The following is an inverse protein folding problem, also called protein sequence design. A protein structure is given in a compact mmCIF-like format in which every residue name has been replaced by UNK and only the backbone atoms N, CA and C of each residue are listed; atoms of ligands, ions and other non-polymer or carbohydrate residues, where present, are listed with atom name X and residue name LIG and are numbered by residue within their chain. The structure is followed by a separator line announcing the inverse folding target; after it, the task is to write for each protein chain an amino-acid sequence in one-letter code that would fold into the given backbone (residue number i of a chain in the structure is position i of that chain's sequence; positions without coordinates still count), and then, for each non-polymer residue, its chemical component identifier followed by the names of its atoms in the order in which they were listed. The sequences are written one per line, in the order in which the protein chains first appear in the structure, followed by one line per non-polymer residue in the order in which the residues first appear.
data_IF_850230543449
#
_entry.id   IF_850230543449
#
_cell.length_a   1.000
_cell.length_b   1.000
_cell.length_c   1.000
_cell.angle_alpha   90.00
_cell.angle_beta   90.00
_cell.angle_gamma   90.00
#
_symmetry.space_group_name_H-M   'P 1'
#
loop_
_entity.id
_entity.type
_entity.pdbx_description
1 polymer ?
#
# COMPACT_ATOMS: atom_id res chain seq x y z
N UNK A 1 36.98 -7.08 20.13
CA UNK A 1 36.48 -6.18 19.82
C UNK A 1 35.05 -6.76 18.87
N UNK A 2 34.70 -6.59 19.97
CA UNK A 2 32.80 -7.04 19.74
C UNK A 2 32.26 -6.11 18.58
N UNK A 3 31.90 -6.53 17.62
CA UNK A 3 30.87 -5.58 16.70
C UNK A 3 29.39 -5.27 16.92
N UNK A 4 29.50 -4.10 17.66
CA UNK A 4 28.19 -3.83 17.90
C UNK A 4 27.16 -3.94 16.77
N UNK A 5 26.50 -4.81 16.49
CA UNK A 5 25.72 -5.40 14.88
C UNK A 5 25.24 -3.75 15.61
N UNK A 6 24.67 -2.96 14.61
CA UNK A 6 23.89 -2.07 14.12
C UNK A 6 22.70 -2.81 14.37
N UNK A 7 21.55 -2.39 15.22
CA UNK A 7 19.96 -2.55 15.34
C UNK A 7 19.40 -2.24 14.02
N UNK A 8 19.00 -2.97 13.17
CA UNK A 8 18.05 -2.45 11.90
C UNK A 8 17.16 -1.23 12.78
N UNK A 9 16.55 -0.47 12.31
CA UNK A 9 15.79 0.36 12.75
C UNK A 9 14.41 0.26 12.48
N UNK A 10 14.23 -0.95 11.54
CA UNK A 10 13.19 -1.73 11.87
C UNK A 10 13.38 -3.51 10.82
N UNK A 11 12.94 -4.39 11.60
CA UNK A 11 12.54 -5.84 10.52
C UNK A 11 12.09 -5.61 9.07
N UNK A 12 13.14 -6.70 8.47
CA UNK A 12 12.61 -7.03 6.91
C UNK A 12 11.16 -6.92 6.90
N UNK A 13 10.89 -8.20 7.92
CA UNK A 13 9.49 -8.16 7.62
C UNK A 13 8.38 -6.99 7.58
N UNK A 14 8.41 -6.10 8.70
CA UNK A 14 8.11 -4.72 9.13
C UNK A 14 8.31 -3.60 7.37
N UNK A 15 9.44 -3.86 7.11
CA UNK A 15 9.90 -3.00 6.21
C UNK A 15 9.15 -3.37 4.90
N UNK A 16 9.20 -4.68 4.61
CA UNK A 16 7.89 -5.44 3.58
C UNK A 16 6.91 -4.68 3.52
N UNK A 17 5.77 -5.25 5.03
CA UNK A 17 4.51 -4.60 5.00
C UNK A 17 4.35 -2.94 4.30
N UNK A 18 5.74 -2.02 5.33
CA UNK A 18 5.65 -0.72 4.42
C UNK A 18 5.94 -0.26 2.88
N UNK A 19 6.62 -1.10 2.81
CA UNK A 19 6.52 -1.27 0.84
C UNK A 19 5.43 -1.43 0.07
N UNK A 20 4.79 -2.42 0.97
CA UNK A 20 3.53 -2.71 0.20
C UNK A 20 2.53 -1.82 0.26
N UNK A 21 2.32 -0.75 1.74
CA UNK A 21 1.48 0.11 1.97
C UNK A 21 1.82 1.61 1.34
N UNK A 22 3.04 1.29 1.03
CA UNK A 22 3.45 2.33 0.10
C UNK A 22 3.02 2.36 -1.61
N UNK A 23 3.70 1.63 -1.93
CA UNK A 23 2.84 0.70 -3.00
C UNK A 23 1.52 1.04 -3.70
N UNK A 24 1.01 0.75 -2.41
CA UNK A 24 -0.86 0.81 -2.65
C UNK A 24 -1.34 2.23 -2.57
N UNK A 25 -0.84 3.33 -1.84
CA UNK A 25 -0.93 4.57 -1.14
C UNK A 25 -0.42 5.38 -2.57
N UNK A 26 0.09 5.03 -3.52
CA UNK A 26 0.73 5.79 -4.65
C UNK A 26 -0.24 5.32 -5.52
N UNK A 27 -0.63 3.90 -5.79
CA UNK A 27 -1.88 3.54 -7.10
C UNK A 27 -2.99 4.28 -6.32
N UNK A 28 -3.75 4.56 -5.12
CA UNK A 28 -5.03 5.40 -4.84
C UNK A 28 -4.82 6.71 -5.19
N UNK A 29 -3.60 7.48 -5.13
CA UNK A 29 -3.79 8.84 -5.69
C UNK A 29 -3.37 8.82 -7.29
N UNK A 30 -2.86 7.48 -7.98
CA UNK A 30 -2.54 7.64 -9.25
C UNK A 30 -4.25 7.41 -9.80
N UNK A 31 -4.67 6.55 -9.06
CA UNK A 31 -6.05 6.14 -9.78
C UNK A 31 -7.03 7.75 -10.41
N UNK A 32 -6.81 8.62 -9.35
CA UNK A 32 -7.44 9.79 -9.21
C UNK A 32 -7.24 10.57 -10.78
N UNK A 33 -6.15 10.50 -11.37
CA UNK A 33 -5.48 10.86 -12.56
C UNK A 33 -6.34 9.68 -13.91
N UNK A 34 -6.42 8.55 -13.31
CA UNK A 34 -6.75 7.95 -14.89
C UNK A 34 -8.33 7.59 -14.47
N UNK A 35 -9.33 7.63 -13.35
CA UNK A 35 -10.29 8.00 -13.14
C UNK A 35 -10.75 9.45 -14.34
N UNK A 36 -9.76 10.82 -14.28
CA UNK A 36 -9.72 11.89 -14.96
C UNK A 36 -9.58 11.83 -16.49
N UNK A 37 -8.80 10.91 -16.53
CA UNK A 37 -8.39 10.84 -18.34
C UNK A 37 -9.19 10.03 -18.69
N UNK A 38 -9.97 9.10 -17.77
CA UNK A 38 -11.05 8.21 -18.62
C UNK A 38 -12.20 8.74 -18.60
N UNK A 39 -12.63 9.73 -17.75
CA UNK A 39 -13.84 10.77 -18.11
C UNK A 39 -13.18 11.47 -19.48
N UNK A 40 -12.39 12.65 -19.63
CA UNK A 40 -11.86 13.09 -20.79
C UNK A 40 -12.06 12.20 -21.84
N UNK A 41 -11.57 10.94 -22.01
CA UNK A 41 -11.67 10.51 -23.31
C UNK A 41 -13.33 9.52 -23.29
N UNK A 42 -13.95 10.06 -22.50
CA UNK A 42 -15.94 9.76 -22.68
C UNK A 42 -16.08 8.08 -22.12
N UNK A 43 -15.20 7.62 -21.76
CA UNK A 43 -15.04 6.27 -21.58
C UNK A 43 -15.57 5.85 -20.21
N UNK A 44 -16.85 5.30 -20.20
CA UNK A 44 -17.75 4.97 -18.76
C UNK A 44 -16.87 3.71 -18.59
N UNK A 45 -16.55 2.81 -18.87
CA UNK A 45 -16.14 1.10 -18.45
C UNK A 45 -14.63 1.17 -17.97
N UNK A 46 -14.35 2.77 -18.51
CA UNK A 46 -12.85 2.98 -17.97
C UNK A 46 -12.92 3.71 -16.52
N UNK A 47 -13.72 4.30 -16.26
CA UNK A 47 -13.99 5.05 -15.17
C UNK A 47 -14.77 4.01 -13.95
N UNK A 48 -15.38 3.79 -14.27
CA UNK A 48 -15.65 2.33 -13.19
C UNK A 48 -14.96 1.42 -12.92
N UNK A 49 -13.79 0.63 -14.19
CA UNK A 49 -12.94 -0.16 -13.77
C UNK A 49 -11.96 0.76 -12.82
N UNK A 50 -11.37 1.49 -13.15
CA UNK A 50 -10.10 2.85 -12.41
C UNK A 50 -10.63 3.01 -11.02
N UNK A 51 -12.78 2.87 -11.01
CA UNK A 51 -13.09 3.30 -9.04
C UNK A 51 -13.12 1.98 -8.74
N UNK A 52 -13.49 0.91 -9.31
CA UNK A 52 -13.41 -0.50 -8.30
C UNK A 52 -12.03 -0.66 -8.16
N UNK A 53 -10.87 -0.34 -9.16
CA UNK A 53 -9.56 -0.90 -8.65
C UNK A 53 -8.73 0.09 -7.45
N UNK A 54 -9.76 1.53 -7.53
CA UNK A 54 -9.22 2.19 -6.14
C UNK A 54 -9.24 1.50 -4.80
N UNK A 55 -11.13 1.14 -5.11
CA UNK A 55 -11.42 0.98 -4.05
C UNK A 55 -10.71 -0.03 -3.40
N UNK A 56 -10.41 -1.01 -4.00
CA UNK A 56 -9.67 -2.66 -3.83
C UNK A 56 -8.53 -2.14 -2.85
N UNK A 57 -7.42 -1.32 -4.14
CA UNK A 57 -6.23 -1.01 -3.10
C UNK A 57 -6.61 -0.12 -1.64
N UNK A 58 -7.61 0.56 -1.27
CA UNK A 58 -8.23 0.95 -0.06
C UNK A 58 -8.40 -0.06 0.63
N UNK A 59 -9.05 -0.96 0.41
CA UNK A 59 -9.30 -1.95 1.28
C UNK A 59 -8.18 -2.63 2.20
N UNK A 60 -7.39 -3.14 0.83
CA UNK A 60 -6.29 -3.92 0.57
C UNK A 60 -5.39 -3.22 1.88
N UNK A 61 -5.01 -1.66 1.75
CA UNK A 61 -4.42 -1.08 2.35
C UNK A 61 -4.69 -0.90 3.79
N UNK A 62 -6.18 -0.89 4.06
CA UNK A 62 -6.72 -1.17 5.39
C UNK A 62 -5.85 -2.43 5.99
N UNK A 63 -6.59 -3.38 5.26
CA UNK A 63 -6.02 -4.84 5.89
C UNK A 63 -4.45 -5.23 6.17
N UNK A 64 -3.62 -4.53 5.10
CA UNK A 64 -1.75 -4.66 5.78
C UNK A 64 -1.77 -3.82 6.22
N UNK A 65 -2.41 -2.53 6.85
CA UNK A 65 -1.88 -1.87 7.81
C UNK A 65 -2.53 -2.54 9.32
N UNK A 66 -3.60 -3.39 9.13
CA UNK A 66 -4.03 -4.05 10.42
C UNK A 66 -2.33 -5.45 10.57
N UNK A 67 -2.12 -6.28 9.83
CA UNK A 67 -0.90 -6.75 9.94
C UNK A 67 0.18 -6.50 10.27
N UNK A 68 0.46 -5.33 10.08
CA UNK A 68 1.70 -4.51 10.51
C UNK A 68 1.69 -4.23 11.46
N UNK A 69 0.90 -3.76 12.02
CA UNK A 69 0.25 -3.20 13.74
C UNK A 69 0.63 -4.58 14.11
N UNK A 70 0.18 -5.79 13.61
CA UNK A 70 0.36 -6.90 14.61
C UNK A 70 1.72 -7.75 14.64
N UNK A 71 2.46 -7.47 13.55
CA UNK A 71 3.80 -7.85 13.67
C UNK A 71 4.63 -7.06 13.91
N UNK A 72 4.31 -5.42 14.46
CA UNK A 72 5.31 -4.26 15.22
C UNK A 72 4.96 -4.66 16.48
N UNK A 73 3.78 -4.90 17.36
CA UNK A 73 3.63 -5.55 18.86
C UNK A 73 3.97 -7.06 18.92
N UNK A 74 3.84 -7.95 18.17
CA UNK A 74 4.36 -9.30 18.31
C UNK A 74 5.64 -9.35 17.72
N UNK A 75 6.29 -9.09 17.29
CA UNK A 75 7.36 -8.96 16.48
C UNK A 75 7.68 -10.70 15.61
N UNK A 76 6.17 -11.00 15.45
CA UNK A 76 5.75 -12.19 14.20
C UNK A 76 4.55 -12.52 14.54
N UNK A 77 3.79 -13.05 13.45
CA UNK A 77 3.01 -13.14 13.08
C UNK A 77 2.88 -14.74 14.09
#
# INVERSE_FOLDING_TARGET
MTKTKTQEPITNLEFDFISVLHTKAVAVQAYENYIKDAKEANSQPCVELFQKLRQSEIEQAHEIRHHLQEVMQKGKM
#
